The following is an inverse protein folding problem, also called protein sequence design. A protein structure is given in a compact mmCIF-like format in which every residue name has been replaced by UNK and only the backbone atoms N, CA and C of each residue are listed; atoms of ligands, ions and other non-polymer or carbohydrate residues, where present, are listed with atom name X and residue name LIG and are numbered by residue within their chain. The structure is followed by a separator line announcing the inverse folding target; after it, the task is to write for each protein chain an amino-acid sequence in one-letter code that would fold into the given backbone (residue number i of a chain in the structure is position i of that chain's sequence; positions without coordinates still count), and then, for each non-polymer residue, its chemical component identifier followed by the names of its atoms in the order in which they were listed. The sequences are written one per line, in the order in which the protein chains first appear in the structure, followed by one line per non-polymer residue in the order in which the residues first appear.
data_IF_149732988933
#
_entry.id   IF_149732988933
#
_cell.length_a   1.000
_cell.length_b   1.000
_cell.length_c   1.000
_cell.angle_alpha   90.00
_cell.angle_beta   90.00
_cell.angle_gamma   90.00
#
_symmetry.space_group_name_H-M   'P 1'
#
loop_
_entity.id
_entity.type
_entity.pdbx_description
1 polymer ?
#
# COMPACT_ATOMS: atom_id res chain seq x y z
N UNK A 1 30.38 -22.16 5.67
CA UNK A 1 29.27 -22.62 6.08
C UNK A 1 28.11 -22.17 6.79
N UNK A 2 27.63 -21.96 5.10
CA UNK A 2 26.39 -21.30 5.20
C UNK A 2 25.23 -21.99 5.89
N UNK A 3 24.21 -21.65 6.85
CA UNK A 3 23.45 -22.10 7.53
C UNK A 3 21.73 -21.33 7.13
N UNK A 4 21.63 -21.91 5.80
CA UNK A 4 20.31 -21.56 5.22
C UNK A 4 18.96 -21.58 6.79
N UNK A 5 18.69 -20.45 7.25
CA UNK A 5 17.94 -20.88 7.96
C UNK A 5 16.16 -20.88 6.84
N UNK A 6 15.86 -21.91 7.25
CA UNK A 6 14.20 -21.83 6.81
C UNK A 6 13.50 -20.80 7.56
N UNK A 7 12.86 -19.82 7.05
CA UNK A 7 11.72 -19.11 7.49
C UNK A 7 10.64 -19.88 8.24
N UNK A 8 10.01 -19.87 9.61
CA UNK A 8 9.41 -20.83 10.39
C UNK A 8 7.90 -20.02 10.13
N UNK A 9 7.37 -20.62 9.00
CA UNK A 9 6.27 -20.23 8.70
C UNK A 9 4.85 -21.22 10.45
N UNK A 10 4.90 -20.01 10.51
CA UNK A 10 3.86 -20.35 11.74
C UNK A 10 2.47 -20.40 11.05
N UNK A 11 1.54 -20.80 11.03
CA UNK A 11 0.16 -21.23 10.18
C UNK A 11 -0.28 -21.39 11.81
N UNK A 12 -0.95 -19.98 11.81
CA UNK A 12 -1.75 -19.99 13.12
C UNK A 12 -2.97 -20.08 12.64
N UNK A 13 -4.28 -21.47 12.33
CA UNK A 13 -5.61 -21.41 11.92
C UNK A 13 -6.54 -20.66 13.03
N UNK A 14 -6.86 -19.48 13.04
CA UNK A 14 -7.69 -19.40 14.01
C UNK A 14 -9.36 -19.66 13.07
N UNK A 15 -10.07 -20.36 13.07
CA UNK A 15 -11.48 -20.50 12.96
C UNK A 15 -12.31 -19.32 13.71
N UNK A 16 -12.64 -18.60 12.48
CA UNK A 16 -13.94 -17.49 12.81
C UNK A 16 -14.60 -17.81 11.81
N UNK A 17 -15.68 -18.52 12.01
CA UNK A 17 -16.99 -19.11 11.04
C UNK A 17 -17.35 -18.39 9.66
N UNK A 18 -15.66 -18.59 9.14
CA UNK A 18 -15.84 -18.63 7.80
C UNK A 18 -14.26 -18.69 7.57
N UNK A 19 -13.88 -19.60 6.34
CA UNK A 19 -12.40 -20.54 6.59
C UNK A 19 -11.31 -19.10 5.79
N UNK A 20 -11.07 -18.64 6.76
CA UNK A 20 -9.95 -17.80 6.98
C UNK A 20 -8.78 -18.24 7.29
N UNK A 21 -7.66 -18.29 6.79
CA UNK A 21 -6.30 -18.61 7.22
C UNK A 21 -5.24 -17.13 7.14
N UNK A 22 -4.42 -17.75 7.66
CA UNK A 22 -3.35 -16.37 7.79
C UNK A 22 -1.93 -17.03 7.66
N UNK A 23 -0.74 -16.34 7.13
CA UNK A 23 0.78 -16.18 7.53
C UNK A 23 1.01 -15.02 8.46
N UNK A 24 2.05 -15.48 8.70
CA UNK A 24 2.95 -14.26 9.94
C UNK A 24 4.38 -14.64 9.40
N UNK A 25 4.86 -13.43 8.62
CA UNK A 25 6.29 -13.05 8.55
C UNK A 25 6.83 -12.44 9.86
N UNK A 26 8.38 -12.79 10.25
CA UNK A 26 8.99 -12.15 11.06
C UNK A 26 10.42 -11.50 10.62
N UNK A 27 10.94 -10.48 10.77
CA UNK A 27 12.51 -10.07 10.43
C UNK A 27 13.20 -10.89 11.73
N UNK A 28 14.59 -10.44 11.52
CA UNK A 28 15.59 -11.49 12.42
C UNK A 28 15.48 -11.38 13.57
N UNK A 29 15.26 -9.95 13.61
CA UNK A 29 15.22 -9.40 15.72
C UNK A 29 13.30 -9.99 16.02
N UNK A 30 12.99 -10.64 15.42
CA UNK A 30 11.87 -10.85 15.58
C UNK A 30 10.42 -10.28 15.92
N UNK A 31 10.76 -8.92 15.14
CA UNK A 31 8.84 -8.04 14.88
C UNK A 31 8.55 -9.03 13.75
N UNK A 32 7.12 -8.80 13.93
CA UNK A 32 6.34 -9.00 12.36
C UNK A 32 7.13 -8.27 11.46
N UNK A 33 6.77 -8.71 10.10
CA UNK A 33 7.43 -8.17 8.86
C UNK A 33 6.28 -8.08 7.73
N UNK A 34 5.46 -9.17 7.96
CA UNK A 34 4.12 -9.10 7.47
C UNK A 34 3.06 -10.12 7.56
N UNK A 35 1.67 -9.50 7.78
CA UNK A 35 0.33 -10.70 7.88
C UNK A 35 -0.27 -10.62 6.54
N UNK A 36 -0.90 -11.92 5.88
CA UNK A 36 -1.20 -12.06 4.70
C UNK A 36 -1.85 -13.35 5.11
N UNK A 37 -3.76 -12.14 4.60
CA UNK A 37 -4.69 -13.15 5.05
C UNK A 37 -5.02 -13.60 4.16
N UNK A 38 -6.14 -14.83 4.31
CA UNK A 38 -6.21 -15.88 2.66
C UNK A 38 -7.67 -16.40 3.14
N UNK A 39 -8.49 -16.81 2.19
CA UNK A 39 -9.98 -17.51 2.35
C UNK A 39 -9.60 -18.53 1.39
N UNK A 40 -10.66 -19.89 1.82
CA UNK A 40 -10.68 -20.92 1.28
C UNK A 40 -11.59 -20.66 -0.33
N UNK A 41 -10.94 -20.84 -1.51
CA UNK A 41 -12.05 -21.01 -2.40
C UNK A 41 -11.55 -22.04 -3.12
N UNK A 42 -12.72 -22.46 -4.28
CA UNK A 42 -12.97 -23.56 -4.96
C UNK A 42 -11.39 -23.88 -5.55
N UNK A 43 -10.87 -22.71 -6.38
CA UNK A 43 -9.22 -22.94 -6.83
C UNK A 43 -8.46 -23.01 -5.86
N UNK A 44 -8.72 -22.82 -4.42
CA UNK A 44 -7.56 -22.93 -3.63
C UNK A 44 -7.45 -21.64 -2.66
N UNK A 45 -6.59 -21.20 -2.23
CA UNK A 45 -6.32 -20.18 -0.85
C UNK A 45 -6.44 -18.89 -1.96
N UNK A 46 -7.35 -17.72 -1.90
CA UNK A 46 -7.07 -16.56 -2.31
C UNK A 46 -6.64 -15.82 -1.27
N UNK A 47 -5.69 -14.91 -1.53
CA UNK A 47 -5.13 -13.65 -0.98
C UNK A 47 -6.55 -12.88 -0.90
N UNK A 48 -6.33 -12.67 0.16
CA UNK A 48 -7.88 -11.03 0.59
C UNK A 48 -7.08 -9.96 1.11
N UNK A 49 -6.08 -10.49 1.78
CA UNK A 49 -5.39 -8.88 2.56
C UNK A 49 -4.19 -9.11 3.09
N UNK A 50 -3.23 -7.86 2.77
CA UNK A 50 -2.10 -7.60 3.25
C UNK A 50 -1.86 -6.57 4.45
N UNK A 51 -0.68 -6.92 5.29
CA UNK A 51 -0.30 -6.10 6.21
C UNK A 51 0.69 -6.02 6.05
N UNK A 52 2.01 -5.03 6.18
CA UNK A 52 3.15 -4.90 6.08
C UNK A 52 3.82 -4.01 7.23
N UNK A 53 5.04 -4.63 8.03
CA UNK A 53 5.35 -3.31 8.90
C UNK A 53 6.60 -3.12 8.40
N UNK A 54 7.20 -2.57 9.23
CA UNK A 54 8.65 -1.89 9.33
C UNK A 54 9.74 -2.37 10.27
N UNK A 55 10.46 -2.25 10.20
CA UNK A 55 11.62 -3.05 11.29
C UNK A 55 11.43 -3.13 12.66
N UNK A 56 10.64 -1.42 13.02
CA UNK A 56 10.43 -1.05 14.26
C UNK A 56 9.15 -1.68 14.83
N UNK A 57 8.43 -2.26 14.00
CA UNK A 57 7.27 -3.09 14.12
C UNK A 57 6.06 -2.32 14.10
N UNK A 58 6.39 -1.11 13.60
CA UNK A 58 4.93 -0.35 13.27
C UNK A 58 4.26 -0.53 11.88
N UNK A 59 2.92 -0.10 11.44
CA UNK A 59 2.53 -0.14 10.21
C UNK A 59 3.58 0.43 8.67
N UNK A 60 3.65 -0.07 8.31
CA UNK A 60 4.26 0.15 6.99
C UNK A 60 3.18 0.38 5.37
N UNK A 61 2.42 -0.93 5.67
CA UNK A 61 1.30 -1.26 4.16
C UNK A 61 0.04 -1.73 4.87
N UNK A 62 -1.09 -1.34 4.13
CA UNK A 62 -2.05 -2.33 4.54
C UNK A 62 -3.06 -2.03 3.11
N UNK A 63 -3.51 -3.45 2.47
CA UNK A 63 -4.36 -3.22 1.57
C UNK A 63 -5.09 -4.68 1.34
N UNK A 64 -6.37 -4.37 0.62
CA UNK A 64 -6.99 -5.78 0.24
C UNK A 64 -6.61 -6.35 -1.00
N UNK A 65 -6.93 -6.94 -1.75
CA UNK A 65 -6.95 -7.97 -2.92
C UNK A 65 -8.41 -8.67 -3.27
N UNK A 66 -8.73 -8.73 -4.51
CA UNK A 66 -9.37 -9.14 -5.40
C UNK A 66 -8.75 -9.90 -6.15
N UNK A 67 -9.36 -11.34 -6.83
CA UNK A 67 -8.65 -11.72 -7.85
C UNK A 67 -7.12 -12.06 -8.36
N UNK A 68 -6.35 -11.64 -7.18
CA UNK A 68 -5.29 -11.57 -6.97
C UNK A 68 -4.70 -10.33 -7.13
N UNK A 69 -5.45 -9.13 -7.91
CA UNK A 69 -4.97 -8.24 -7.94
C UNK A 69 -4.96 -7.34 -6.63
N UNK A 70 -4.44 -5.97 -6.64
CA UNK A 70 -4.88 -4.59 -5.56
C UNK A 70 -6.45 -4.47 -6.06
N UNK A 71 -7.07 -4.16 -4.93
CA UNK A 71 -8.25 -3.34 -5.01
C UNK A 71 -8.71 -2.51 -3.69
N UNK A 72 -9.53 -1.72 -3.91
CA UNK A 72 -9.78 -0.85 -2.85
C UNK A 72 -8.74 -0.04 -2.18
N UNK A 73 -8.85 0.56 -0.84
CA UNK A 73 -8.06 1.59 -0.48
C UNK A 73 -6.71 1.01 0.18
N UNK A 74 -5.93 0.84 -0.38
CA UNK A 74 -4.46 1.06 0.15
C UNK A 74 -3.75 2.26 1.04
N UNK A 75 -3.56 1.87 2.11
CA UNK A 75 -2.66 3.17 2.88
C UNK A 75 -1.14 2.65 3.27
N UNK A 76 -0.63 3.40 2.82
CA UNK A 76 0.91 3.51 2.90
C UNK A 76 1.36 4.23 4.35
N UNK A 77 2.38 3.99 5.33
CA UNK A 77 2.62 4.59 6.18
C UNK A 77 4.65 5.41 6.53
N UNK A 78 4.76 5.93 6.98
CA UNK A 78 6.25 6.51 7.23
C UNK A 78 6.61 5.44 8.90
N UNK A 79 7.50 5.08 9.38
CA UNK A 79 8.08 5.12 10.63
C UNK A 79 7.48 5.09 11.86
N UNK A 80 6.99 6.46 11.81
CA UNK A 80 6.48 7.52 12.72
C UNK A 80 4.83 6.95 12.78
N UNK A 81 4.45 5.92 12.10
CA UNK A 81 3.35 5.71 11.99
C UNK A 81 1.98 6.72 11.41
N UNK A 82 2.24 8.00 10.93
CA UNK A 82 1.70 8.77 10.01
C UNK A 82 1.79 8.68 8.61
N UNK A 83 0.61 8.54 8.02
CA UNK A 83 -0.05 8.20 6.73
C UNK A 83 0.98 9.02 5.62
N UNK A 84 1.44 8.54 4.48
CA UNK A 84 2.41 8.48 3.70
C UNK A 84 1.85 8.75 2.40
N UNK A 85 0.86 7.64 2.55
CA UNK A 85 0.45 7.51 0.47
C UNK A 85 -0.52 7.18 1.17
N UNK A 86 -2.10 7.14 0.45
CA UNK A 86 -3.15 6.37 0.22
C UNK A 86 -4.12 6.71 -0.70
N UNK A 87 -4.58 5.68 -1.45
CA UNK A 87 -5.76 6.07 -2.76
C UNK A 87 -5.83 4.95 -2.99
N UNK A 88 -7.12 4.52 -4.11
CA UNK A 88 -7.67 3.64 -4.32
C UNK A 88 -6.86 2.94 -5.65
N UNK A 89 -6.74 1.42 -5.35
CA UNK A 89 -6.69 0.24 -6.58
C UNK A 89 -7.89 0.33 -7.18
N UNK A 90 -7.94 0.01 -8.34
CA UNK A 90 -9.27 -1.00 -9.20
C UNK A 90 -8.37 -1.77 -9.96
N UNK A 91 -8.98 -3.40 -9.84
CA UNK A 91 -8.58 -4.24 -10.35
C UNK A 91 -6.59 -4.18 -11.05
N UNK A 92 -5.91 -3.71 -9.95
CA UNK A 92 -4.54 -3.83 -10.14
C UNK A 92 -4.01 -2.39 -10.11
N UNK A 93 -4.71 -1.56 -10.87
CA UNK A 93 -4.42 0.12 -11.12
C UNK A 93 -4.43 1.05 -10.14
N UNK A 94 -3.75 2.11 -10.42
CA UNK A 94 -3.99 3.74 -9.98
C UNK A 94 -5.46 3.92 -9.96
N UNK A 95 -6.67 3.94 -9.38
CA UNK A 95 -7.56 5.26 -9.46
C UNK A 95 -8.13 5.68 -8.74
N UNK A 96 -9.07 7.14 -9.33
CA UNK A 96 -8.98 8.09 -8.40
C UNK A 96 -8.14 8.88 -7.63
N UNK A 97 -8.81 9.29 -7.00
CA UNK A 97 -7.60 10.23 -5.74
C UNK A 97 -6.51 9.69 -4.79
N UNK A 98 -5.32 9.67 -5.08
CA UNK A 98 -4.34 9.25 -3.99
C UNK A 98 -3.43 10.54 -3.34
N UNK A 99 -3.38 10.47 -2.16
CA UNK A 99 -2.86 11.29 -1.41
C UNK A 99 -1.43 11.28 -1.01
N UNK A 100 -0.85 12.41 -1.23
CA UNK A 100 0.65 12.33 -0.23
C UNK A 100 1.14 13.09 0.67
N UNK A 101 1.49 12.57 1.73
CA UNK A 101 1.29 13.26 3.08
C UNK A 101 3.13 13.35 3.18
N UNK A 102 3.24 14.47 3.88
CA UNK A 102 5.05 14.64 4.77
C UNK A 102 4.88 14.21 5.80
N UNK A 103 5.97 13.76 6.15
CA UNK A 103 6.80 13.06 7.61
C UNK A 103 6.03 13.48 9.19
N UNK A 104 5.54 14.80 8.76
CA UNK A 104 4.75 15.63 9.42
C UNK A 104 3.42 15.93 9.59
N UNK A 105 2.36 14.73 8.76
CA UNK A 105 1.40 14.66 8.56
C UNK A 105 0.88 15.75 7.39
N UNK A 106 1.80 16.64 7.41
CA UNK A 106 0.96 17.69 6.29
C UNK A 106 0.63 17.44 5.09
N UNK A 107 -0.09 17.59 4.17
CA UNK A 107 -0.29 17.33 2.75
C UNK A 107 0.94 17.52 1.83
N UNK A 108 0.61 16.65 1.12
CA UNK A 108 2.19 17.00 -0.02
C UNK A 108 1.49 17.25 -1.15
N UNK A 109 0.69 16.23 -1.84
CA UNK A 109 0.81 15.94 -3.29
C UNK A 109 -0.68 15.67 -2.86
N UNK A 110 -1.40 15.71 -4.28
CA UNK A 110 -2.78 14.80 -4.71
C UNK A 110 -2.94 14.63 -5.80
N UNK A 111 -2.69 13.61 -6.44
CA UNK A 111 -3.25 13.18 -7.74
C UNK A 111 -4.37 12.72 -8.52
N UNK A 112 -5.00 13.22 -9.10
CA UNK A 112 -6.04 12.37 -9.56
C UNK A 112 -5.92 11.20 -11.03
N UNK A 113 -6.20 9.93 -10.73
CA UNK A 113 -6.06 8.76 -11.68
C UNK A 113 -7.37 8.72 -12.65
N UNK A 114 -7.08 8.63 -13.65
CA UNK A 114 -8.44 8.76 -14.36
C UNK A 114 -8.08 7.46 -15.58
N UNK A 115 -8.61 6.00 -15.47
CA UNK A 115 -8.30 4.92 -16.12
C UNK A 115 -8.81 4.98 -17.37
N UNK A 116 -8.40 5.22 -18.53
CA UNK A 116 -9.19 4.93 -19.93
C UNK A 116 -8.39 3.91 -20.26
N UNK A 117 -9.42 3.51 -21.05
CA UNK A 117 -8.83 2.10 -21.80
C UNK A 117 -8.58 3.02 -23.27
N UNK A 118 -7.83 2.79 -23.79
CA UNK A 118 -7.73 3.09 -25.55
C UNK A 118 -7.17 1.84 -26.02
N UNK A 119 -8.21 1.53 -27.59
CA UNK A 119 -7.58 0.69 -27.99
C UNK A 119 -6.91 -0.68 -26.85
N UNK A 120 -8.14 -0.95 -26.09
CA UNK A 120 -8.14 -2.30 -25.69
C UNK A 120 -6.52 -2.26 -24.48
N UNK A 121 -5.88 -1.25 -24.49
CA UNK A 121 -5.05 -1.03 -23.48
C UNK A 121 -5.60 0.22 -22.47
N UNK A 122 -4.97 -0.01 -21.15
CA UNK A 122 -5.49 0.99 -19.84
C UNK A 122 -4.46 1.83 -20.13
N UNK A 123 -3.95 2.93 -20.08
CA UNK A 123 -3.53 4.21 -19.97
C UNK A 123 -4.00 4.88 -18.39
N UNK A 124 -3.21 4.44 -17.43
CA UNK A 124 -2.79 5.34 -16.41
C UNK A 124 -2.93 6.86 -17.08
N UNK A 125 -4.10 8.17 -16.18
CA UNK A 125 -3.78 9.31 -16.80
C UNK A 125 -4.02 10.10 -15.60
N UNK A 126 -2.99 10.99 -14.86
CA UNK A 126 -3.23 11.71 -14.43
C UNK A 126 -3.76 13.20 -14.96
N UNK A 127 -4.86 13.40 -14.30
CA UNK A 127 -5.69 14.68 -14.72
C UNK A 127 -5.74 16.06 -14.17
N UNK A 128 -5.20 15.81 -12.57
CA UNK A 128 -5.13 17.23 -11.98
C UNK A 128 -4.09 16.47 -10.72
N UNK A 129 -3.02 17.19 -10.83
CA UNK A 129 -1.84 17.12 -9.46
C UNK A 129 -1.95 18.55 -8.36
N UNK A 130 -2.49 18.50 -7.75
CA UNK A 130 -2.24 19.70 -6.38
C UNK A 130 -0.70 19.32 -5.97
N UNK A 131 -0.15 20.48 -5.10
CA UNK A 131 1.07 20.37 -4.23
C UNK A 131 1.08 21.60 -2.93
N UNK A 132 1.43 21.08 -1.78
CA UNK A 132 1.51 21.86 -0.69
C UNK A 132 3.08 21.74 -0.17
N UNK A 133 2.94 22.96 0.27
CA UNK A 133 4.77 23.42 0.83
C UNK A 133 4.70 22.25 2.41
N UNK A 134 5.75 22.43 3.08
CA UNK A 134 6.03 21.47 4.19
C UNK A 134 4.91 22.43 5.86
N UNK A 135 4.69 23.74 5.30
CA UNK A 135 4.19 24.30 6.23
C UNK A 135 2.31 24.20 5.89
N UNK A 136 1.84 23.87 4.39
CA UNK A 136 0.73 23.69 4.30
C UNK A 136 0.39 24.24 3.32
N UNK A 137 1.31 25.79 2.59
CA UNK A 137 0.39 26.02 1.59
C UNK A 137 1.14 25.70 0.29
N UNK A 138 -0.68 25.93 -0.76
CA UNK A 138 -0.33 25.62 -1.99
C UNK A 138 0.76 26.36 -2.66
N UNK A 139 1.23 25.32 -3.87
CA UNK A 139 2.91 25.96 -4.39
C UNK A 139 2.45 25.08 -5.83
N UNK A 140 3.08 25.94 -7.25
CA UNK A 140 3.34 24.75 -8.21
C UNK A 140 4.14 23.42 -7.96
N UNK A 141 3.34 22.78 -8.37
CA UNK A 141 4.15 21.23 -8.78
C UNK A 141 5.32 21.10 -9.67
N UNK A 142 6.39 20.84 -9.19
CA UNK A 142 7.17 20.46 -9.74
C UNK A 142 7.04 19.08 -10.77
N UNK A 143 8.01 18.93 -12.10
CA UNK A 143 8.06 17.67 -13.25
C UNK A 143 7.89 16.47 -12.62
N UNK A 144 8.38 16.43 -11.22
CA UNK A 144 8.73 14.99 -11.10
C UNK A 144 7.38 14.37 -10.02
N UNK A 145 7.08 13.48 -10.12
CA UNK A 145 5.26 12.67 -9.86
C UNK A 145 5.75 12.89 -8.06
N UNK A 146 6.99 12.73 -7.99
CA UNK A 146 6.55 13.65 -6.05
C UNK A 146 7.45 14.47 -5.80
N UNK A 147 7.24 15.48 -6.46
CA UNK A 147 7.78 16.44 -6.45
C UNK A 147 7.26 17.40 -5.52
N UNK A 148 8.46 18.00 -4.41
CA UNK A 148 8.18 18.76 -3.70
C UNK A 148 8.07 20.18 -4.50
N UNK A 149 7.17 21.49 -3.68
CA UNK A 149 6.95 22.50 -4.31
C UNK A 149 8.53 22.79 -4.66
N UNK A 150 8.40 23.82 -6.09
CA UNK A 150 9.79 24.67 -6.73
C UNK A 150 9.96 25.71 -5.52
N UNK A 151 10.72 25.79 -5.05
CA UNK A 151 11.15 27.13 -4.21
C UNK A 151 12.20 27.65 -5.57
N UNK A 152 11.38 28.56 -6.16
CA UNK A 152 12.32 29.58 -6.60
C UNK A 152 13.45 30.63 -5.77
#
# INVERSE_FOLDING_TARGET
MSKNLIPIFLILSISLGSDTSRTVETYNNGNISSITYYVDSEEGLDLIKQEVFHVTGEKSMVGIFKDGMREGTWTFFYESGIKRLEGTYTSGQKDSLWTYWYDTGIKATEYFYDNKTIDGKIMEWHIDKECWDKDGNECECGDRWWSECETY
#
